data_IF_139221298908
#
_entry.id   IF_139221298908
#
_cell.length_a   1.000
_cell.length_b   1.000
_cell.length_c   1.000
_cell.angle_alpha   90.00
_cell.angle_beta   90.00
_cell.angle_gamma   90.00
#
_symmetry.space_group_name_H-M   'P 1'
#
loop_
_entity.id
_entity.type
_entity.pdbx_description
1 polymer ?
#
# COMPACT_ATOMS: atom_id res chain seq x y z
N UNK A 1 -24.64 -0.46 16.26
CA UNK A 1 -24.01 0.08 15.07
C UNK A 1 -23.62 -1.54 13.85
N UNK A 2 -23.49 -1.07 12.98
CA UNK A 2 -23.78 -2.20 11.93
C UNK A 2 -22.21 -2.56 10.95
N UNK A 3 -21.32 -2.18 12.52
CA UNK A 3 -19.40 -1.87 12.03
C UNK A 3 -19.33 -3.40 10.96
N UNK A 4 -19.71 -4.21 11.13
CA UNK A 4 -19.64 -6.03 10.76
C UNK A 4 -19.88 -5.98 9.33
N UNK A 5 -21.28 -5.05 9.25
CA UNK A 5 -21.85 -5.55 7.75
C UNK A 5 -21.14 -4.07 7.00
N UNK A 6 -20.89 -2.86 7.46
CA UNK A 6 -20.04 -1.78 6.78
C UNK A 6 -18.70 -2.66 6.49
N UNK A 7 -17.70 -2.80 7.36
CA UNK A 7 -16.63 -3.22 6.70
C UNK A 7 -16.40 -4.73 5.93
N UNK A 8 -17.57 -5.62 5.94
CA UNK A 8 -17.29 -7.05 4.54
C UNK A 8 -17.78 -5.95 3.33
N UNK A 9 -18.66 -4.74 3.40
CA UNK A 9 -18.77 -4.32 2.32
C UNK A 9 -17.88 -3.34 1.87
N UNK A 10 -16.84 -2.57 2.74
CA UNK A 10 -15.84 -1.68 2.29
C UNK A 10 -14.39 -2.44 2.07
N UNK A 11 -14.43 -3.37 2.25
CA UNK A 11 -12.92 -4.80 2.36
C UNK A 11 -12.73 -4.61 0.86
N UNK A 12 -11.37 -4.11 0.52
CA UNK A 12 -10.70 -4.51 -0.87
C UNK A 12 -10.51 -5.60 -0.49
N UNK A 13 -10.76 -6.47 -2.21
CA UNK A 13 -10.97 -7.89 -2.17
C UNK A 13 -9.57 -8.41 -1.98
N UNK A 14 -8.52 -7.55 -2.82
CA UNK A 14 -7.17 -8.11 -2.75
C UNK A 14 -6.39 -7.61 -1.38
N UNK A 15 -6.47 -7.37 -0.11
CA UNK A 15 -6.19 -6.62 1.04
C UNK A 15 -7.12 -7.61 2.23
N UNK A 16 -8.15 -8.45 1.61
CA UNK A 16 -9.20 -8.95 2.88
C UNK A 16 -8.76 -9.76 4.05
N UNK A 17 -7.74 -10.23 3.74
CA UNK A 17 -6.76 -11.15 4.95
C UNK A 17 -5.92 -9.92 5.93
N UNK A 18 -5.76 -8.78 5.46
CA UNK A 18 -5.06 -7.61 5.98
C UNK A 18 -6.11 -7.22 6.75
N UNK A 19 -6.92 -6.87 6.35
CA UNK A 19 -8.61 -6.39 7.58
C UNK A 19 -8.30 -6.98 9.03
N UNK A 20 -9.04 -6.66 9.62
CA UNK A 20 -9.49 -6.65 11.15
C UNK A 20 -10.44 -8.19 10.76
N UNK A 21 -10.29 -9.32 11.72
CA UNK A 21 -10.96 -10.15 11.65
C UNK A 21 -12.65 -10.05 12.95
N UNK A 22 -13.08 -8.90 12.56
CA UNK A 22 -14.41 -8.52 13.43
C UNK A 22 -14.76 -9.87 13.89
N UNK A 23 -15.64 -10.48 13.15
CA UNK A 23 -16.17 -11.64 13.44
C UNK A 23 -15.89 -12.09 14.57
N UNK A 24 -14.22 -12.62 14.66
CA UNK A 24 -13.93 -13.58 15.76
C UNK A 24 -13.45 -12.51 16.73
N UNK A 25 -13.43 -11.10 17.04
CA UNK A 25 -12.94 -10.68 17.61
C UNK A 25 -14.84 -10.41 18.40
N UNK A 26 -15.80 -10.43 17.81
CA UNK A 26 -17.25 -10.52 18.44
C UNK A 26 -17.53 -11.49 18.89
N UNK A 27 -17.35 -12.62 18.39
CA UNK A 27 -16.92 -14.06 18.61
C UNK A 27 -16.58 -14.04 20.47
N UNK A 28 -15.24 -13.52 20.49
CA UNK A 28 -14.55 -12.92 21.89
C UNK A 28 -15.52 -12.64 23.10
N UNK A 29 -15.99 -11.23 22.44
CA UNK A 29 -17.10 -10.95 23.61
C UNK A 29 -18.20 -11.21 23.82
N UNK A 30 -18.14 -12.82 23.09
CA UNK A 30 -19.39 -13.41 23.46
C UNK A 30 -21.13 -13.08 22.90
N UNK A 31 -20.81 -12.04 21.75
CA UNK A 31 -22.13 -11.07 21.54
C UNK A 31 -23.02 -12.07 20.89
N UNK A 32 -22.63 -12.79 20.47
CA UNK A 32 -23.52 -14.21 19.91
C UNK A 32 -24.28 -15.26 20.89
N UNK A 33 -23.86 -15.40 21.82
CA UNK A 33 -24.03 -16.27 22.74
C UNK A 33 -25.26 -15.84 24.05
N UNK A 34 -26.06 -15.28 23.30
CA UNK A 34 -27.56 -15.09 24.18
C UNK A 34 -27.93 -16.21 24.77
N UNK A 35 -28.01 -17.10 25.09
CA UNK A 35 -28.12 -18.55 25.70
C UNK A 35 -27.08 -18.65 26.62
N UNK A 36 -26.02 -17.59 27.76
CA UNK A 36 -25.97 -17.66 28.61
C UNK A 36 -26.11 -16.15 29.06
N UNK A 37 -26.94 -16.53 30.09
CA UNK A 37 -27.43 -15.17 30.50
C UNK A 37 -27.02 -15.02 32.40
N UNK A 38 -25.97 -15.71 32.53
CA UNK A 38 -25.19 -16.00 33.64
C UNK A 38 -24.02 -16.05 34.04
N UNK A 39 -23.04 -15.74 32.52
CA UNK A 39 -21.72 -16.00 32.53
C UNK A 39 -21.24 -14.68 32.38
N UNK A 40 -20.65 -14.25 33.64
CA UNK A 40 -20.28 -12.90 33.95
C UNK A 40 -18.84 -12.65 33.18
N UNK A 41 -18.75 -11.62 32.58
CA UNK A 41 -17.96 -11.33 31.98
C UNK A 41 -16.51 -10.99 33.06
N UNK A 42 -15.40 -12.28 32.38
CA UNK A 42 -14.32 -12.46 34.01
C UNK A 42 -12.86 -11.85 32.92
N UNK A 43 -12.30 -11.22 34.09
CA UNK A 43 -11.28 -10.65 33.87
C UNK A 43 -9.94 -11.20 32.63
N UNK A 44 -10.45 -12.77 32.42
CA UNK A 44 -9.77 -13.94 31.99
C UNK A 44 -10.07 -13.83 30.59
N UNK A 45 -11.27 -13.47 30.43
CA UNK A 45 -12.14 -13.04 29.16
C UNK A 45 -11.51 -11.80 28.45
N UNK A 46 -11.52 -10.98 29.30
CA UNK A 46 -10.94 -9.32 28.80
C UNK A 46 -9.37 -9.32 28.86
N UNK A 47 -8.53 -10.36 29.48
CA UNK A 47 -7.31 -10.51 28.67
C UNK A 47 -7.15 -11.32 27.28
N UNK A 48 -8.00 -12.07 27.49
CA UNK A 48 -8.07 -12.77 26.17
C UNK A 48 -8.09 -12.23 24.78
N UNK A 49 -9.04 -11.46 25.03
CA UNK A 49 -9.74 -10.20 23.75
C UNK A 49 -8.63 -9.47 23.53
N UNK A 50 -7.80 -8.79 24.99
CA UNK A 50 -7.05 -7.89 24.53
C UNK A 50 -5.46 -8.37 24.23
N UNK A 51 -5.45 -9.79 24.03
CA UNK A 51 -4.16 -10.00 24.06
C UNK A 51 -4.48 -10.52 22.56
N UNK A 52 -5.32 -10.73 21.77
CA UNK A 52 -5.82 -10.79 20.53
C UNK A 52 -5.95 -9.88 19.70
N UNK A 53 -6.70 -8.51 19.97
CA UNK A 53 -6.89 -7.46 19.43
C UNK A 53 -5.52 -6.75 19.42
N UNK A 54 -4.89 -6.54 20.16
CA UNK A 54 -3.55 -5.74 20.76
C UNK A 54 -2.32 -6.97 19.78
N UNK A 55 -2.32 -8.22 20.26
CA UNK A 55 -1.01 -9.18 19.67
C UNK A 55 -1.19 -9.37 18.11
N UNK A 56 -2.69 -9.64 17.87
CA UNK A 56 -2.93 -10.21 16.30
C UNK A 56 -3.01 -9.51 15.21
N UNK A 57 -4.56 -8.62 15.66
CA UNK A 57 -4.89 -8.03 14.88
C UNK A 57 -4.66 -6.41 14.85
N UNK A 58 -4.24 -5.87 15.57
CA UNK A 58 -3.40 -4.75 15.18
C UNK A 58 -2.00 -4.44 14.87
N UNK A 59 -1.14 -5.50 15.09
CA UNK A 59 -0.17 -6.23 14.69
C UNK A 59 -0.05 -6.63 13.19
N UNK A 60 -1.27 -7.32 13.02
CA UNK A 60 -1.35 -7.36 11.49
C UNK A 60 -1.24 -6.50 10.07
N UNK A 61 -2.65 -5.18 10.64
CA UNK A 61 -2.53 -4.18 9.93
C UNK A 61 -1.81 -3.43 10.39
N UNK A 62 -0.89 -3.31 11.20
CA UNK A 62 0.23 -2.08 11.55
C UNK A 62 1.34 -2.71 10.56
N UNK A 63 1.67 -4.01 10.16
CA UNK A 63 2.60 -4.56 9.77
C UNK A 63 2.04 -4.44 7.96
N UNK A 64 0.90 -4.69 7.68
CA UNK A 64 0.06 -4.44 5.90
C UNK A 64 0.53 -3.06 5.76
N UNK A 65 0.07 -2.17 6.72
CA UNK A 65 0.47 -0.62 6.13
C UNK A 65 2.06 -0.15 6.10
N UNK A 66 2.86 -0.89 7.00
CA UNK A 66 4.04 -0.95 7.00
C UNK A 66 4.90 -1.04 5.35
N UNK A 67 4.35 -2.27 5.26
CA UNK A 67 5.05 -3.23 4.22
C UNK A 67 4.31 -2.56 2.74
N UNK A 68 3.14 -2.23 3.10
CA UNK A 68 2.26 -1.56 1.29
C UNK A 68 3.13 0.05 1.37
N UNK A 69 3.31 1.31 1.97
CA UNK A 69 3.93 2.12 2.55
C UNK A 69 5.30 2.30 1.75
N UNK A 70 6.19 1.26 2.42
CA UNK A 70 6.94 1.05 1.84
C UNK A 70 7.19 0.01 0.55
N UNK A 71 6.33 -1.05 0.16
CA UNK A 71 6.35 -0.94 -1.65
C UNK A 71 6.07 -0.20 -2.36
N UNK A 72 4.82 0.93 -1.95
CA UNK A 72 4.69 2.35 -2.90
C UNK A 72 5.83 3.18 -3.10
N UNK A 73 6.71 3.42 -1.47
CA UNK A 73 8.16 4.33 -1.90
C UNK A 73 9.15 3.75 -2.92
N UNK A 74 9.11 2.28 -2.87
CA UNK A 74 10.54 1.92 -3.23
C UNK A 74 9.71 1.67 -5.06
N UNK A 75 8.02 1.49 -5.09
CA UNK A 75 7.94 1.93 -6.74
C UNK A 75 7.64 2.77 -7.06
N UNK A 76 7.75 3.97 -6.40
CA UNK A 76 8.00 5.70 -6.65
C UNK A 76 9.26 6.23 -6.93
N UNK A 77 10.41 5.39 -6.18
CA UNK A 77 11.91 5.50 -6.27
C UNK A 77 12.32 4.81 -7.89
N UNK A 78 11.93 3.72 -7.98
CA UNK A 78 11.98 3.16 -9.06
C UNK A 78 11.45 3.67 -10.29
N UNK A 79 10.56 4.51 -10.42
CA UNK A 79 10.15 5.36 -11.57
C UNK A 79 10.69 6.94 -11.27
N UNK A 80 11.12 7.73 -10.65
CA UNK A 80 11.91 8.22 -10.46
C UNK A 80 13.52 7.90 -11.14
N UNK A 81 13.99 6.60 -11.29
CA UNK A 81 15.17 6.12 -11.36
C UNK A 81 14.87 5.56 -12.92
N UNK A 82 13.77 5.80 -13.38
CA UNK A 82 13.70 5.30 -14.40
C UNK A 82 13.25 6.80 -16.17
N UNK A 83 12.73 7.52 -14.88
CA UNK A 83 12.64 9.09 -15.72
C UNK A 83 13.85 9.75 -15.85
N UNK A 84 14.92 9.47 -14.21
CA UNK A 84 16.47 10.15 -14.55
C UNK A 84 16.90 10.17 -15.73
N UNK A 85 17.14 9.26 -16.63
CA UNK A 85 17.70 9.10 -18.47
C UNK A 85 17.07 9.64 -18.93
N UNK A 86 15.82 9.85 -19.18
CA UNK A 86 14.92 10.40 -20.09
C UNK A 86 15.22 12.02 -19.66
N UNK A 87 14.71 12.87 -18.20
CA UNK A 87 15.49 13.97 -17.46
C UNK A 87 16.55 14.41 -18.36
N UNK A 88 17.52 13.61 -18.06
CA UNK A 88 19.03 14.36 -18.48
C UNK A 88 18.98 14.24 -20.11
N UNK A 89 18.71 13.62 -20.77
CA UNK A 89 18.09 13.32 -22.52
C UNK A 89 17.77 14.49 -22.63
N UNK A 90 16.78 15.36 -22.21
CA UNK A 90 15.78 16.49 -22.27
C UNK A 90 16.70 17.58 -22.68
N UNK A 91 17.09 17.78 -21.21
CA UNK A 91 17.87 18.86 -20.54
C UNK A 91 19.26 18.92 -21.58
N UNK A 92 20.19 17.78 -22.08
CA UNK A 92 21.23 17.98 -23.25
C UNK A 92 20.70 17.93 -24.70
N UNK A 93 19.10 17.97 -24.79
CA UNK A 93 18.69 18.32 -26.01
C UNK A 93 18.47 19.87 -26.28
N UNK A 94 18.05 20.92 -24.91
CA UNK A 94 17.85 22.30 -24.83
C UNK A 94 19.40 23.12 -24.62
N UNK A 95 20.14 22.45 -23.83
CA UNK A 95 21.59 23.06 -23.87
C UNK A 95 22.02 23.86 -25.22
N UNK A 96 22.33 25.19 -25.06
CA UNK A 96 23.05 25.35 -25.86
C UNK A 96 24.27 24.79 -26.50
N UNK A 97 24.39 24.19 -27.89
CA UNK A 97 25.90 23.47 -27.77
C UNK A 97 27.05 24.56 -27.53
N UNK A 98 27.44 24.50 -26.75
CA UNK A 98 28.84 25.23 -26.21
C UNK A 98 29.74 23.48 -25.76
N UNK A 99 30.85 23.60 -26.44
CA UNK A 99 31.89 22.91 -26.94
C UNK A 99 32.73 22.38 -25.82
N UNK A 100 32.87 20.95 -26.15
CA UNK A 100 34.22 20.13 -25.65
C UNK A 100 34.05 19.59 -24.05
N UNK A 101 33.67 18.35 -23.92
CA UNK A 101 34.92 17.46 -23.19
C UNK A 101 34.30 16.10 -22.99
N UNK A 102 35.03 15.12 -23.77
CA UNK A 102 35.10 13.63 -23.79
C UNK A 102 34.72 13.25 -22.13
N UNK A 103 32.94 12.43 -22.27
CA UNK A 103 33.27 11.85 -21.40
C UNK A 103 32.26 10.50 -22.17
N UNK A 104 32.10 9.36 -21.61
CA UNK A 104 31.70 7.74 -22.65
C UNK A 104 30.30 8.12 -22.97
N UNK A 105 29.88 8.65 -23.93
CA UNK A 105 28.04 8.40 -23.96
C UNK A 105 27.71 6.91 -23.77
N UNK A 106 27.28 7.39 -22.56
CA UNK A 106 25.78 5.87 -22.44
C UNK A 106 24.82 6.57 -23.38
N UNK A 107 24.29 4.94 -24.20
CA UNK A 107 23.58 5.35 -25.53
C UNK A 107 22.29 6.25 -24.46
N UNK A 108 22.16 7.12 -24.99
CA UNK A 108 20.56 8.05 -24.85
C UNK A 108 19.43 7.31 -25.51
N UNK A 109 18.73 6.97 -24.47
CA UNK A 109 17.82 5.76 -25.02
C UNK A 109 16.84 6.89 -26.40
N UNK A 110 16.22 6.03 -27.63
CA UNK A 110 15.63 6.81 -28.72
C UNK A 110 14.41 7.12 -27.98
N UNK A 111 14.47 8.10 -28.92
CA UNK A 111 12.55 8.60 -29.39
C UNK A 111 11.95 7.68 -29.01
N UNK A 112 11.96 6.42 -29.39
CA UNK A 112 11.25 5.53 -29.27
C UNK A 112 10.92 4.87 -27.99
N UNK A 113 12.25 4.35 -27.29
CA UNK A 113 12.31 3.84 -25.91
C UNK A 113 11.70 5.02 -25.02
N UNK A 114 12.06 6.20 -24.95
CA UNK A 114 11.83 7.27 -24.62
C UNK A 114 9.97 7.16 -24.22
N UNK A 115 9.52 7.02 -25.67
CA UNK A 115 8.05 7.00 -25.48
C UNK A 115 7.34 5.84 -24.59
N UNK A 116 8.18 4.94 -24.55
CA UNK A 116 7.60 3.62 -24.03
C UNK A 116 7.93 3.40 -22.31
N UNK A 117 9.16 4.25 -21.97
CA UNK A 117 9.26 4.41 -20.72
C UNK A 117 8.62 5.17 -19.92
N UNK A 118 7.80 6.70 -20.72
CA UNK A 118 7.23 7.48 -20.19
C UNK A 118 5.89 6.97 -20.24
N UNK A 119 5.17 6.06 -21.17
CA UNK A 119 3.51 5.14 -20.91
C UNK A 119 3.90 4.17 -19.82
N UNK A 120 4.98 3.37 -19.64
CA UNK A 120 5.20 2.17 -18.65
C UNK A 120 5.60 2.88 -17.39
N UNK A 121 5.81 4.19 -16.88
CA UNK A 121 5.89 5.26 -15.98
C UNK A 121 4.62 5.74 -15.75
N UNK A 122 4.43 6.03 -16.72
CA UNK A 122 2.25 6.53 -16.03
C UNK A 122 1.49 5.55 -15.99
N UNK A 123 1.76 4.62 -16.53
CA UNK A 123 0.45 3.51 -16.21
C UNK A 123 1.06 2.88 -14.86
N UNK A 124 2.29 2.58 -14.19
CA UNK A 124 2.72 2.57 -12.80
C UNK A 124 2.03 3.46 -12.04
N UNK A 125 2.19 4.63 -12.37
CA UNK A 125 1.49 6.00 -11.44
C UNK A 125 0.08 6.13 -11.21
N UNK A 126 -0.53 5.48 -11.96
CA UNK A 126 -1.89 5.51 -12.07
C UNK A 126 -2.00 4.04 -10.96
N UNK A 127 -1.18 3.42 -11.31
CA UNK A 127 -1.61 2.03 -10.33
C UNK A 127 -1.24 2.39 -8.89
N UNK A 128 -0.09 3.36 -8.94
CA UNK A 128 0.44 3.48 -7.37
C UNK A 128 -1.01 4.55 -6.82
N UNK A 129 -1.67 5.17 -7.41
CA UNK A 129 -2.56 6.66 -7.46
C UNK A 129 -3.99 5.71 -6.56
N UNK A 130 -4.11 4.68 -8.02
CA UNK A 130 -5.26 3.79 -7.51
C UNK A 130 -5.33 3.09 -5.95
N UNK A 131 -4.09 2.09 -5.61
CA UNK A 131 -4.03 1.68 -4.08
C UNK A 131 -3.76 2.63 -2.99
N UNK A 132 -3.05 4.23 -3.40
CA UNK A 132 -3.18 4.66 -2.43
C UNK A 132 -4.32 5.38 -2.23
N UNK A 133 -5.50 5.87 -3.07
CA UNK A 133 -7.05 6.06 -3.06
C UNK A 133 -7.65 4.73 -1.91
N UNK A 134 -7.28 3.74 -2.50
CA UNK A 134 -7.91 2.53 -1.83
C UNK A 134 -6.89 2.26 -0.47
N UNK A 135 -6.02 2.78 -0.04
CA UNK A 135 -5.67 3.05 1.47
C UNK A 135 -6.31 4.13 2.31
N UNK A 136 -6.33 4.78 1.43
CA UNK A 136 -7.19 6.26 2.14
C UNK A 136 -8.92 6.25 2.36
N UNK A 137 -9.51 5.40 2.08
CA UNK A 137 -10.88 4.78 2.07
C UNK A 137 -11.14 3.84 3.37
#
# INVERSE_FOLDING_TARGET
MKFGTTLRNAVYEPWRESYVDYAKLKKLLREDDSSRKDDTWTDEDAQAFYAELVNSQLEKVTNFHKSTYQKLRDRTAKCESKLDPVAKAVQEAEAPASSYAGAAKKPSPSDGERKRILKEVLEELDLITKDINELEK
#
